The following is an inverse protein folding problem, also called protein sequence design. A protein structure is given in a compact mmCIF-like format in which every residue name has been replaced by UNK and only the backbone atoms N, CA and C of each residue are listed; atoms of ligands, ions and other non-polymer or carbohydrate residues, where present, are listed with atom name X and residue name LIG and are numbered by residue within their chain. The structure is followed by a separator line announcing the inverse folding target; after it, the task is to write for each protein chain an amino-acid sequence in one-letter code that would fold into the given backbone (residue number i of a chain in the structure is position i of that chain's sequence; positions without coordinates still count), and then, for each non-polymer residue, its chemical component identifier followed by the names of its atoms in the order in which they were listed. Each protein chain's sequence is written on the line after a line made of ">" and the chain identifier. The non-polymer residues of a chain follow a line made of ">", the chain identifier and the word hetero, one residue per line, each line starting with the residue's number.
data_IF_743653444988
#
_entry.id   IF_743653444988
#
_cell.length_a   1.000
_cell.length_b   1.000
_cell.length_c   1.000
_cell.angle_alpha   90.00
_cell.angle_beta   90.00
_cell.angle_gamma   90.00
#
_symmetry.space_group_name_H-M   'P 1'
#
loop_
_entity.id
_entity.type
_entity.pdbx_description
1 polymer ?
#
# COMPACT_ATOMS: atom_id res chain seq x y z
N UNK A 1 -3.43 14.44 4.83
CA UNK A 1 -2.86 13.32 4.64
C UNK A 1 -1.88 12.92 5.60
N UNK A 2 -2.29 11.98 6.25
CA UNK A 2 -0.48 11.21 7.03
C UNK A 2 -0.61 9.60 6.35
N UNK A 3 1.07 10.36 6.41
CA UNK A 3 1.81 8.87 4.87
C UNK A 3 3.00 8.20 5.82
N UNK A 4 3.21 9.29 7.02
CA UNK A 4 4.34 8.47 7.62
C UNK A 4 4.33 9.08 9.08
N UNK A 5 4.41 8.17 10.06
CA UNK A 5 4.84 9.09 11.24
C UNK A 5 6.58 8.22 11.94
N UNK A 6 6.98 8.64 12.66
CA UNK A 6 8.03 8.69 13.27
C UNK A 6 8.30 9.51 14.82
N UNK A 7 8.47 8.38 15.61
CA UNK A 7 8.29 9.06 17.03
C UNK A 7 8.65 7.76 17.68
N UNK A 8 8.39 8.18 19.24
CA UNK A 8 8.92 6.99 20.40
C UNK A 8 7.53 5.82 20.65
N UNK A 9 7.99 4.91 20.68
CA UNK A 9 6.93 3.57 20.73
C UNK A 9 6.85 3.86 22.07
N UNK A 10 5.47 4.36 22.74
CA UNK A 10 5.09 4.33 24.39
C UNK A 10 4.48 3.00 24.44
N UNK A 11 3.60 2.01 23.83
CA UNK A 11 2.97 1.05 24.63
C UNK A 11 2.59 0.35 23.32
N UNK A 12 1.87 -0.77 23.30
CA UNK A 12 1.87 -1.92 22.76
C UNK A 12 0.87 -2.88 23.47
N UNK A 13 -0.73 -2.32 22.31
CA UNK A 13 -1.75 -3.23 23.04
C UNK A 13 -2.83 -4.12 22.04
N UNK A 14 -2.35 -5.03 21.32
CA UNK A 14 -2.45 -5.52 20.14
C UNK A 14 -3.86 -5.59 19.57
N UNK A 15 -4.35 -4.83 18.56
CA UNK A 15 -3.21 -4.74 17.26
C UNK A 15 -3.19 -3.06 17.49
N UNK A 16 -2.93 -2.68 18.66
CA UNK A 16 -3.12 -0.65 18.54
C UNK A 16 -1.69 -0.73 18.99
N UNK A 17 -0.96 0.06 18.44
CA UNK A 17 0.17 1.02 19.54
C UNK A 17 -0.06 2.42 20.02
N UNK A 18 0.54 2.86 21.02
CA UNK A 18 0.82 4.25 21.13
C UNK A 18 1.97 4.82 20.79
N UNK A 19 2.24 5.91 19.74
CA UNK A 19 3.35 6.91 18.97
C UNK A 19 3.49 8.16 19.42
N UNK A 20 4.28 8.25 20.49
CA UNK A 20 4.44 9.96 20.67
C UNK A 20 5.75 10.65 19.48
N UNK A 21 4.95 11.37 19.07
CA UNK A 21 5.51 12.21 18.33
C UNK A 21 5.43 13.90 18.67
N UNK A 22 6.82 13.90 19.48
CA UNK A 22 7.28 15.28 19.83
C UNK A 22 6.03 15.54 20.68
N UNK A 23 5.54 14.92 21.80
CA UNK A 23 4.56 14.73 22.41
C UNK A 23 2.73 15.04 21.87
N UNK A 24 2.60 14.18 20.81
CA UNK A 24 1.34 13.67 20.23
C UNK A 24 1.39 12.13 20.44
N UNK A 25 0.64 11.66 20.93
CA UNK A 25 0.28 10.72 20.98
C UNK A 25 -0.75 10.18 19.95
N UNK A 26 -0.39 9.41 18.60
CA UNK A 26 -1.13 8.86 17.89
C UNK A 26 -1.08 7.27 18.27
N UNK A 27 -2.81 6.59 18.38
CA UNK A 27 -3.38 5.64 18.29
C UNK A 27 -3.29 4.84 16.61
N UNK A 28 -2.02 3.75 16.65
CA UNK A 28 -2.43 3.37 15.12
C UNK A 28 -2.60 1.79 15.16
N UNK A 29 -3.29 1.26 14.34
CA UNK A 29 -3.98 -0.12 14.38
C UNK A 29 -3.04 -0.87 13.34
N UNK A 30 -2.36 -1.86 13.55
CA UNK A 30 -1.36 -2.53 12.26
C UNK A 30 -1.34 -3.59 12.20
N UNK A 31 -1.29 -4.61 11.62
CA UNK A 31 -1.31 -5.89 11.05
C UNK A 31 0.40 -6.54 11.79
N UNK A 32 -0.08 -8.14 12.52
CA UNK A 32 0.38 -8.57 13.49
C UNK A 32 1.91 -8.49 12.57
N UNK A 33 2.20 -9.09 11.14
CA UNK A 33 3.32 -8.76 10.46
C UNK A 33 4.22 -7.54 10.80
N UNK A 34 3.40 -6.06 11.31
CA UNK A 34 4.46 -5.02 11.65
C UNK A 34 4.56 -5.79 13.14
N UNK A 35 3.47 -5.63 13.80
CA UNK A 35 3.92 -5.76 15.30
C UNK A 35 5.09 -6.53 16.08
N UNK A 36 5.51 -7.90 14.86
CA UNK A 36 6.51 -8.58 15.45
C UNK A 36 8.13 -8.22 14.85
N UNK A 37 7.68 -6.75 13.92
CA UNK A 37 9.16 -6.25 13.71
C UNK A 37 9.14 -4.96 14.40
N UNK A 38 8.51 -4.78 14.96
CA UNK A 38 8.75 -3.37 16.39
C UNK A 38 9.31 -3.70 17.49
N UNK A 39 10.20 -2.83 17.94
CA UNK A 39 11.45 -2.60 19.01
C UNK A 39 10.75 -2.58 20.08
N UNK A 40 11.46 -2.86 21.62
CA UNK A 40 10.73 -2.55 22.90
C UNK A 40 10.30 -1.15 22.86
N UNK A 41 8.93 -0.83 23.84
CA UNK A 41 8.98 0.60 23.90
C UNK A 41 9.87 1.55 24.66
N UNK A 42 10.05 2.83 24.15
CA UNK A 42 10.71 3.75 24.69
C UNK A 42 11.25 3.67 23.47
N UNK A 43 11.82 3.02 22.06
CA UNK A 43 12.58 2.97 20.88
C UNK A 43 11.66 4.04 19.87
N UNK A 44 12.61 4.56 19.24
CA UNK A 44 12.53 5.01 18.11
C UNK A 44 11.93 3.91 16.81
N UNK A 45 10.52 4.67 16.60
CA UNK A 45 9.74 3.72 15.66
C UNK A 45 9.53 4.84 14.12
N UNK A 46 9.67 4.10 13.03
CA UNK A 46 8.99 4.70 11.68
C UNK A 46 7.89 3.79 10.98
N UNK A 47 6.49 4.26 10.99
CA UNK A 47 5.43 3.42 10.56
C UNK A 47 5.08 4.37 9.24
N UNK A 48 4.88 3.04 7.87
CA UNK A 48 4.27 3.88 7.16
C UNK A 48 2.90 3.88 7.30
N UNK A 49 2.00 5.40 7.15
CA UNK A 49 0.72 5.38 7.63
C UNK A 49 -0.35 5.36 6.20
N UNK A 50 -1.89 4.96 6.74
CA UNK A 50 -2.89 4.84 5.76
C UNK A 50 -3.57 5.62 6.62
N UNK A 51 -4.19 7.07 6.41
CA UNK A 51 -5.19 7.62 7.20
C UNK A 51 -6.54 7.04 6.51
N UNK A 52 -7.38 6.86 7.34
CA UNK A 52 -8.80 7.01 6.90
C UNK A 52 -9.73 7.72 7.68
N UNK A 53 -10.67 8.54 6.95
CA UNK A 53 -11.47 9.51 7.70
C UNK A 53 -12.87 8.79 7.03
N UNK A 54 -13.80 8.67 8.19
CA UNK A 54 -15.58 8.56 8.28
C UNK A 54 -16.30 9.44 9.03
N UNK A 55 -17.42 9.45 8.57
CA UNK A 55 -18.35 10.46 9.04
C UNK A 55 -18.20 10.34 10.50
N UNK A 56 -17.76 9.51 11.03
CA UNK A 56 -17.97 9.10 12.95
C UNK A 56 -16.08 8.81 13.41
N UNK A 57 -15.36 8.29 11.98
CA UNK A 57 -14.30 8.43 12.79
C UNK A 57 -13.01 8.62 12.21
N UNK A 58 -12.00 9.09 12.72
CA UNK A 58 -10.55 9.21 12.05
C UNK A 58 -9.66 8.37 12.47
N UNK A 59 -9.32 7.29 11.70
CA UNK A 59 -8.29 5.98 12.12
C UNK A 59 -6.92 6.17 11.40
N UNK A 60 -5.90 5.92 12.08
CA UNK A 60 -4.93 5.72 11.75
C UNK A 60 -3.98 3.96 11.43
N UNK A 61 -3.62 3.62 10.42
CA UNK A 61 -3.44 2.39 9.98
C UNK A 61 -1.97 2.51 9.75
N UNK A 62 -0.91 2.03 10.16
CA UNK A 62 0.49 1.76 10.58
C UNK A 62 0.92 0.64 9.93
N UNK A 63 2.01 0.44 8.98
CA UNK A 63 2.80 -0.81 8.14
C UNK A 63 4.28 -0.46 8.38
N UNK A 64 4.92 -1.99 8.55
CA UNK A 64 6.56 -1.68 8.45
C UNK A 64 6.56 -1.61 7.31
N UNK A 65 6.38 -1.84 5.68
CA UNK A 65 6.58 -1.78 4.42
C UNK A 65 5.45 -1.45 3.84
N UNK A 66 5.93 -0.66 2.53
CA UNK A 66 5.44 -0.19 1.90
C UNK A 66 4.04 -1.18 1.13
N UNK A 67 4.68 -2.42 0.25
CA UNK A 67 4.27 -3.29 0.22
C UNK A 67 2.89 -3.84 1.15
N UNK A 68 3.32 -3.87 2.45
CA UNK A 68 1.82 -4.04 3.10
C UNK A 68 1.26 -2.92 3.16
N UNK A 69 1.22 -1.53 2.78
CA UNK A 69 0.24 -0.47 3.21
C UNK A 69 -0.22 -0.44 1.56
N UNK A 70 0.33 -0.95 0.62
CA UNK A 70 -0.51 -0.63 -0.67
C UNK A 70 -1.76 -2.06 -0.81
N UNK A 71 -0.99 -3.10 -0.09
CA UNK A 71 -2.04 -4.07 -0.09
C UNK A 71 -2.82 -4.16 0.64
N UNK A 72 -2.94 -3.31 1.97
CA UNK A 72 -3.88 -2.94 3.04
C UNK A 72 -5.12 -1.86 1.97
N UNK A 73 -4.62 -0.84 1.21
CA UNK A 73 -5.16 0.24 0.54
C UNK A 73 -6.03 -0.71 -0.83
N UNK A 74 -5.24 -1.60 -1.35
CA UNK A 74 -5.78 -2.81 -2.48
C UNK A 74 -7.22 -3.37 -1.62
N UNK A 75 -6.57 -4.01 -0.57
CA UNK A 75 -8.08 -4.51 -0.08
C UNK A 75 -9.11 -3.66 0.47
N UNK A 76 -8.84 -2.81 0.80
CA UNK A 76 -9.85 -1.81 1.41
C UNK A 76 -10.62 -1.38 0.00
N UNK A 77 -10.66 -1.51 -1.02
CA UNK A 77 -11.09 -0.87 -1.75
C UNK A 77 -12.16 -1.93 -2.70
N UNK A 78 -11.67 -3.66 -2.13
CA UNK A 78 -13.16 -4.35 -2.34
C UNK A 78 -14.32 -4.58 -1.43
N UNK A 79 -15.21 -4.22 -2.13
CA UNK A 79 -17.03 -4.46 -1.43
C UNK A 79 -16.70 -5.52 -0.75
N UNK A 80 -16.88 -5.34 0.60
CA UNK A 80 -17.34 -6.43 1.83
C UNK A 80 -15.88 -6.64 2.51
N UNK A 81 -14.44 -5.89 1.85
CA UNK A 81 -13.43 -6.13 2.90
C UNK A 81 -13.38 -4.63 3.78
N UNK A 82 -13.61 -4.45 4.52
CA UNK A 82 -13.08 -3.33 5.86
C UNK A 82 -11.62 -2.94 5.86
N UNK A 83 -11.22 -2.22 7.13
CA UNK A 83 -9.89 -1.87 7.21
C UNK A 83 -9.82 -2.94 8.65
N UNK A 84 -10.51 -3.59 9.39
CA UNK A 84 -10.24 -4.54 9.85
C UNK A 84 -10.32 -6.24 9.63
N UNK A 85 -11.16 -6.41 8.52
CA UNK A 85 -10.74 -7.62 7.66
C UNK A 85 -9.32 -7.25 6.97
N UNK A 86 -9.22 -6.63 6.46
CA UNK A 86 -8.00 -6.22 5.49
C UNK A 86 -6.65 -6.23 6.82
N UNK A 87 -6.69 -6.02 8.08
CA UNK A 87 -5.67 -6.06 9.01
C UNK A 87 -5.54 -7.22 9.39
N UNK A 88 -6.57 -8.27 9.31
CA UNK A 88 -6.74 -9.71 9.39
C UNK A 88 -6.20 -10.66 8.90
N UNK A 89 -6.68 -10.20 6.98
CA UNK A 89 -5.78 -10.75 6.27
C UNK A 89 -3.78 -10.62 6.23
N UNK A 90 -3.97 -9.44 5.86
CA UNK A 90 -2.43 -9.29 6.45
C UNK A 90 -1.53 -9.79 7.69
N UNK A 91 -2.80 -10.09 8.91
CA UNK A 91 -1.92 -10.75 9.73
C UNK A 91 -1.90 -12.21 10.08
N UNK A 92 -2.42 -12.78 9.04
CA UNK A 92 -2.91 -14.16 8.79
C UNK A 92 -1.94 -14.89 7.81
N UNK A 93 -1.64 -14.21 6.73
CA UNK A 93 -0.67 -13.90 5.33
C UNK A 93 0.25 -12.77 5.28
N UNK A 94 1.62 -13.28 5.20
CA UNK A 94 2.37 -12.07 4.02
C UNK A 94 1.81 -11.91 3.06
N UNK A 95 1.79 -10.43 2.37
CA UNK A 95 1.91 -9.82 0.99
C UNK A 95 2.15 -10.96 -0.30
N UNK A 96 3.19 -11.90 -0.43
CA UNK A 96 3.88 -12.71 -0.96
C UNK A 96 3.17 -13.82 -1.17
N UNK A 97 2.16 -14.50 0.18
CA UNK A 97 1.36 -15.64 0.15
C UNK A 97 0.06 -14.95 -0.21
N UNK A 98 -0.47 -13.95 0.03
CA UNK A 98 -1.51 -13.03 -0.40
C UNK A 98 -1.77 -13.24 -1.68
N UNK A 99 -0.74 -12.73 -2.20
CA UNK A 99 -0.21 -12.66 -3.72
C UNK A 99 -0.71 -13.58 -4.56
N UNK A 100 0.52 -15.22 -4.07
CA UNK A 100 0.16 -16.10 -4.43
C UNK A 100 -1.26 -17.13 -4.48
N UNK A 101 -2.05 -16.76 -2.83
CA UNK A 101 -3.46 -17.46 -3.31
C UNK A 101 -4.10 -16.72 -4.17
N UNK A 102 -4.26 -15.60 -4.64
CA UNK A 102 -5.19 -14.51 -5.41
C UNK A 102 -4.44 -15.22 -6.55
N UNK A 103 -3.30 -15.55 -6.86
CA UNK A 103 -2.78 -15.77 -8.11
C UNK A 103 -3.27 -16.92 -8.62
N UNK A 104 -3.11 -17.95 -8.09
CA UNK A 104 -3.56 -19.24 -7.92
C UNK A 104 -5.27 -19.50 -7.75
N UNK A 105 -5.91 -18.79 -7.44
CA UNK A 105 -7.58 -18.75 -7.49
C UNK A 105 -7.43 -19.32 -6.20
N UNK A 106 -6.71 -19.45 -5.32
CA UNK A 106 -6.80 -20.49 -4.12
C UNK A 106 -7.92 -19.82 -2.61
N UNK A 107 -9.02 -19.63 -3.04
CA UNK A 107 -10.40 -18.88 -2.35
C UNK A 107 -10.39 -19.75 -1.01
N UNK A 108 -9.85 -21.39 -0.75
CA UNK A 108 -10.29 -21.60 0.68
C UNK A 108 -8.76 -21.09 1.46
N UNK A 109 -7.49 -20.82 1.22
CA UNK A 109 -6.94 -20.45 1.71
C UNK A 109 -7.47 -18.33 2.55
N UNK A 110 -8.19 -18.11 1.80
CA UNK A 110 -8.71 -16.50 2.26
C UNK A 110 -9.62 -17.30 2.86
N UNK A 111 -10.71 -17.91 3.15
CA UNK A 111 -11.58 -17.98 3.77
C UNK A 111 -11.39 -18.25 5.17
N UNK A 112 -9.52 -18.95 5.45
CA UNK A 112 -9.34 -19.43 6.59
C UNK A 112 -9.35 -17.60 7.37
N UNK A 113 -9.51 -16.42 6.61
CA UNK A 113 -9.44 -15.53 7.27
C UNK A 113 -10.54 -14.91 8.40
N UNK A 114 -10.78 -14.69 9.58
CA UNK A 114 -11.79 -14.19 10.22
C UNK A 114 -12.33 -13.13 9.69
N UNK A 115 -13.66 -13.20 9.35
CA UNK A 115 -14.74 -12.24 8.65
C UNK A 115 -14.57 -12.34 6.86
N UNK A 116 -13.85 -12.94 6.02
CA UNK A 116 -13.89 -13.64 5.06
C UNK A 116 -15.06 -14.73 4.70
N UNK A 117 -15.52 -14.64 4.12
CA UNK A 117 -16.62 -15.51 3.83
C UNK A 117 -16.55 -15.98 2.28
N UNK A 118 -16.43 -17.27 1.21
CA UNK A 118 -16.70 -17.56 0.12
C UNK A 118 -16.84 -16.93 -0.65
N UNK A 119 -17.77 -16.07 -0.74
CA UNK A 119 -18.39 -14.71 -1.87
C UNK A 119 -17.38 -13.98 -2.03
N UNK A 120 -16.58 -13.71 -0.63
CA UNK A 120 -15.47 -12.42 -0.95
C UNK A 120 -14.06 -12.79 -1.28
N UNK A 121 -14.32 -13.98 -0.71
CA UNK A 121 -12.80 -14.73 -0.71
C UNK A 121 -12.98 -15.27 -2.65
N UNK A 122 -13.46 -15.86 -3.37
CA UNK A 122 -13.77 -15.60 -5.05
C UNK A 122 -13.71 -14.31 -5.53
N UNK A 123 -14.34 -13.06 -4.68
CA UNK A 123 -14.21 -11.93 -5.12
C UNK A 123 -12.60 -11.06 -5.50
N UNK A 124 -12.14 -11.38 -3.96
CA UNK A 124 -10.97 -10.65 -3.75
C UNK A 124 -9.66 -11.49 -4.66
N UNK A 125 -10.11 -12.57 -5.47
CA UNK A 125 -9.28 -13.27 -6.49
C UNK A 125 -9.49 -13.05 -7.42
N UNK A 126 -10.86 -12.79 -7.80
CA UNK A 126 -10.77 -11.94 -8.97
C UNK A 126 -10.79 -10.59 -9.10
N UNK A 127 -11.10 -9.75 -8.43
CA UNK A 127 -10.28 -8.21 -8.56
C UNK A 127 -9.03 -7.83 -7.84
N UNK A 128 -8.21 -9.16 -7.27
CA UNK A 128 -7.00 -7.78 -7.27
C UNK A 128 -6.07 -8.75 -7.97
N UNK A 129 -6.33 -10.07 -9.09
CA UNK A 129 -5.38 -10.82 -9.62
C UNK A 129 -4.46 -9.96 -10.49
N UNK A 130 -3.38 -9.97 -10.24
CA UNK A 130 -2.59 -8.68 -11.04
C UNK A 130 -2.39 -7.45 -10.33
N UNK A 131 -3.32 -7.20 -9.73
CA UNK A 131 -2.82 -5.75 -8.51
C UNK A 131 -2.29 -6.06 -7.04
N UNK A 132 -1.95 -6.83 -6.73
CA UNK A 132 -1.14 -7.10 -6.09
C UNK A 132 -0.23 -8.20 -6.78
N UNK A 133 1.12 -6.98 -7.57
CA UNK A 133 2.13 -7.64 -7.56
C UNK A 133 3.13 -7.76 -6.65
N UNK A 134 3.55 -9.44 -6.39
CA UNK A 134 4.61 -9.88 -5.97
C UNK A 134 5.65 -8.83 -6.81
N UNK A 135 6.46 -7.66 -6.33
CA UNK A 135 7.47 -7.39 -6.22
C UNK A 135 8.60 -8.59 -6.44
N UNK A 136 8.97 -8.89 -7.91
CA UNK A 136 9.45 -10.28 -7.64
C UNK A 136 10.90 -10.00 -7.13
N UNK A 137 11.18 -9.75 -6.18
CA UNK A 137 12.96 -9.43 -5.92
C UNK A 137 13.22 -7.82 -5.34
N UNK A 138 12.59 -7.21 -4.73
CA UNK A 138 13.30 -6.64 -3.83
C UNK A 138 13.56 -6.83 -2.10
N UNK A 139 14.55 -7.46 -1.64
CA UNK A 139 15.27 -7.63 -0.61
C UNK A 139 15.80 -6.60 -0.15
N UNK A 140 15.50 -6.21 0.79
CA UNK A 140 15.87 -5.19 1.82
C UNK A 140 17.19 -4.85 1.45
N UNK A 141 17.67 -3.82 0.50
CA UNK A 141 19.03 -3.42 0.08
C UNK A 141 19.65 -3.30 -1.55
N UNK A 142 18.79 -2.02 -1.40
CA UNK A 142 19.41 -0.87 -2.49
C UNK A 142 17.85 0.30 -3.49
N UNK A 143 18.33 1.52 -3.20
CA UNK A 143 17.46 1.70 -3.91
C UNK A 143 17.65 1.37 -5.71
N UNK A 144 16.19 0.54 -5.75
CA UNK A 144 16.55 0.64 -7.39
C UNK A 144 15.46 1.84 -7.71
N UNK A 145 16.51 2.54 -8.55
CA UNK A 145 16.45 3.73 -9.01
C UNK A 145 15.03 2.80 -10.01
N UNK A 146 13.81 3.51 -9.83
CA UNK A 146 12.76 3.22 -10.54
C UNK A 146 13.10 3.96 -11.64
N UNK A 147 12.41 3.50 -12.69
CA UNK A 147 13.38 3.98 -14.46
C UNK A 147 12.32 5.23 -14.29
N UNK A 148 13.06 6.13 -14.55
CA UNK A 148 11.93 7.69 -14.20
C UNK A 148 11.05 7.92 -15.50
N UNK A 149 10.80 6.72 -16.45
CA UNK A 149 10.03 6.44 -17.31
C UNK A 149 8.44 5.49 -16.86
N UNK A 150 8.99 5.00 -15.71
CA UNK A 150 7.79 4.49 -14.69
C UNK A 150 7.04 5.17 -13.82
N UNK A 151 8.01 5.77 -13.50
CA UNK A 151 7.52 7.49 -12.32
C UNK A 151 6.61 8.34 -12.90
N UNK A 152 7.60 9.07 -14.39
CA UNK A 152 6.58 9.33 -15.21
C UNK A 152 4.99 9.01 -15.61
N UNK A 153 5.08 7.41 -16.02
CA UNK A 153 3.84 6.84 -16.33
C UNK A 153 2.67 6.66 -15.07
N UNK A 154 3.19 6.19 -14.14
CA UNK A 154 2.63 6.37 -12.78
C UNK A 154 2.14 7.58 -12.33
N UNK A 155 2.67 8.47 -12.67
CA UNK A 155 2.27 10.30 -12.62
C UNK A 155 1.56 10.49 -13.23
N UNK A 156 1.28 10.42 -15.04
CA UNK A 156 0.08 10.92 -15.53
C UNK A 156 -1.20 10.43 -15.67
N UNK A 157 -1.46 8.33 -14.93
CA UNK A 157 -2.29 7.82 -14.73
C UNK A 157 -2.99 8.51 -13.60
N UNK A 158 -2.33 8.85 -12.58
CA UNK A 158 -2.46 9.15 -11.47
C UNK A 158 -3.35 10.81 -11.64
N UNK A 159 -3.11 11.70 -12.52
CA UNK A 159 -4.05 12.87 -13.15
C UNK A 159 -4.82 12.35 -13.99
N UNK A 160 -5.18 10.96 -14.31
CA UNK A 160 -6.62 10.44 -14.97
C UNK A 160 -6.23 10.62 -16.46
N UNK A 161 -5.33 10.71 -16.94
CA UNK A 161 -5.13 10.04 -18.70
C UNK A 161 -4.97 8.28 -18.19
N UNK A 162 -5.67 8.06 -19.58
CA UNK A 162 -5.42 6.52 -19.57
C UNK A 162 -4.44 6.07 -20.25
N UNK A 163 -3.83 4.82 -19.76
CA UNK A 163 -2.72 3.96 -20.08
C UNK A 163 -2.37 3.78 -21.31
N UNK A 164 -2.93 4.07 -22.96
CA UNK A 164 -2.75 4.42 -23.93
C UNK A 164 -2.25 6.11 -24.18
N UNK A 165 -3.08 7.16 -23.58
CA UNK A 165 -2.17 7.99 -23.74
C UNK A 165 -1.26 7.98 -22.96
N UNK A 166 -1.07 7.97 -21.56
CA UNK A 166 0.21 8.04 -20.70
C UNK A 166 1.65 7.21 -21.78
N UNK A 167 1.31 6.20 -22.36
CA UNK A 167 2.13 5.35 -23.08
C UNK A 167 3.13 6.07 -24.37
N UNK A 168 1.41 7.17 -25.20
CA UNK A 168 2.09 7.65 -25.94
C UNK A 168 3.02 9.22 -25.80
N UNK A 169 2.42 9.36 -24.55
CA UNK A 169 3.28 10.92 -24.15
C UNK A 169 4.86 10.41 -23.77
N UNK A 170 4.91 9.27 -23.00
CA UNK A 170 6.40 8.69 -22.92
C UNK A 170 7.03 8.40 -23.71
N UNK A 171 6.33 8.03 -24.93
CA UNK A 171 7.69 8.22 -26.31
C UNK A 171 8.11 9.52 -26.66
N UNK A 172 7.81 10.88 -26.16
CA UNK A 172 7.90 12.01 -26.98
C UNK A 172 8.70 12.77 -25.03
N UNK A 173 9.51 11.98 -24.82
CA UNK A 173 10.15 12.36 -23.54
C UNK A 173 11.66 11.32 -23.53
N UNK A 174 12.61 12.41 -23.58
CA UNK A 174 13.82 11.62 -24.47
C UNK A 174 14.41 11.01 -23.26
N UNK A 175 15.08 9.66 -23.37
CA UNK A 175 16.12 9.12 -22.45
C UNK A 175 16.93 10.25 -21.47
N UNK A 176 17.43 9.57 -20.00
CA UNK A 176 17.73 10.37 -19.03
C UNK A 176 16.85 11.57 -18.67
N UNK A 177 15.38 11.66 -18.79
CA UNK A 177 14.12 13.26 -18.56
C UNK A 177 14.55 12.27 -16.69
N UNK A 178 14.74 14.14 -16.00
CA UNK A 178 14.13 13.39 -14.70
C UNK A 178 12.55 13.32 -14.42
N UNK A 179 12.32 12.77 -13.52
CA UNK A 179 10.68 12.62 -13.39
C UNK A 179 10.17 13.79 -13.55
N UNK A 180 10.05 14.96 -12.63
CA UNK A 180 9.44 16.02 -12.73
C UNK A 180 9.58 16.84 -14.20
N UNK A 181 10.72 17.14 -14.99
CA UNK A 181 10.68 17.30 -16.33
C UNK A 181 9.82 16.40 -16.87
N UNK A 182 9.72 15.10 -16.72
CA UNK A 182 9.50 14.21 -17.79
C UNK A 182 7.77 14.46 -17.61
N UNK A 183 7.16 14.56 -16.42
CA UNK A 183 6.17 14.48 -16.02
C UNK A 183 5.60 15.91 -17.16
N UNK A 184 6.41 17.00 -16.90
CA UNK A 184 5.71 18.45 -17.59
C UNK A 184 6.18 18.79 -18.87
N UNK A 185 6.77 17.52 -19.39
CA UNK A 185 6.68 17.28 -21.20
C UNK A 185 5.75 16.87 -21.52
N UNK A 186 5.47 15.82 -20.51
CA UNK A 186 3.80 14.40 -20.92
C UNK A 186 2.73 15.16 -20.83
N UNK A 187 2.56 16.07 -20.23
CA UNK A 187 1.54 17.01 -19.76
C UNK A 187 1.29 17.77 -21.09
N UNK A 188 2.75 18.28 -21.55
CA UNK A 188 2.61 19.68 -22.38
C UNK A 188 2.31 18.61 -24.18
N UNK A 189 2.58 17.70 -24.29
CA UNK A 189 2.05 16.64 -25.04
C UNK A 189 0.46 16.31 -25.67
N UNK A 190 -0.10 15.86 -24.18
CA UNK A 190 -1.33 15.63 -24.05
C UNK A 190 -2.31 16.81 -23.57
N UNK A 191 -1.56 18.04 -23.53
CA UNK A 191 -2.58 19.10 -23.68
C UNK A 191 -2.52 19.70 -24.98
N UNK A 192 -1.80 19.24 -26.25
CA UNK A 192 -1.80 19.57 -27.78
C UNK A 192 -2.59 18.42 -28.54
N UNK A 193 -2.99 17.56 -27.66
CA UNK A 193 -3.73 16.60 -29.00
C UNK A 193 -4.86 16.41 -28.54
#
# INVERSE_FOLDING_TARGET
>A
MIGRIQGILVSVHPPRLLVDCQGIGYEVDVPMSTLYQLPQAGQKITLLTHFQVREDAQQLFGFATETEREAFRQLIKISGVGSRTALAVLSGMSVNELAQAITLQEAGRLTQVPGIGKKTAERLCLELKGKLAPDLGITAGKPQTLDANSEVLQALLALGYSEKEALLALKQIPPDTNVSDGIRMGLKYLSKA
#
